data_IF_515320324301
#
_entry.id   IF_515320324301
#
_cell.length_a   1.000
_cell.length_b   1.000
_cell.length_c   1.000
_cell.angle_alpha   90.00
_cell.angle_beta   90.00
_cell.angle_gamma   90.00
#
_symmetry.space_group_name_H-M   'P 1'
#
loop_
_entity.id
_entity.type
_entity.pdbx_description
1 polymer ?
#
# COMPACT_ATOMS: atom_id res chain seq x y z
N UNK A 1 -6.56 -23.25 57.09
CA UNK A 1 -7.16 -23.30 55.44
C UNK A 1 -6.79 -22.29 54.54
N UNK A 2 -6.23 -22.35 53.81
CA UNK A 2 -4.83 -21.44 53.28
C UNK A 2 -5.57 -20.38 52.41
N UNK A 3 -5.29 -19.03 52.84
CA UNK A 3 -5.29 -17.86 52.29
C UNK A 3 -3.77 -17.28 51.40
N UNK A 4 -3.87 -19.07 50.01
CA UNK A 4 -2.81 -18.49 49.00
C UNK A 4 -3.37 -18.74 47.44
N UNK A 5 -4.64 -17.72 47.18
CA UNK A 5 -5.18 -17.56 45.63
C UNK A 5 -4.96 -15.85 45.64
N UNK A 6 -4.59 -15.32 46.39
CA UNK A 6 -4.83 -14.20 45.83
C UNK A 6 -3.46 -13.48 44.76
N UNK A 7 -2.69 -13.75 44.40
CA UNK A 7 -1.56 -13.47 43.70
C UNK A 7 -1.56 -13.79 42.17
N UNK A 8 -2.35 -15.16 41.72
CA UNK A 8 -2.67 -15.78 40.73
C UNK A 8 -3.95 -16.03 40.23
N UNK A 9 -4.87 -15.12 40.42
CA UNK A 9 -6.29 -14.80 40.22
C UNK A 9 -6.36 -13.79 39.32
N UNK A 10 -5.54 -12.50 39.99
CA UNK A 10 -5.94 -11.02 39.13
C UNK A 10 -4.74 -11.08 37.81
N UNK A 11 -3.73 -11.80 38.26
CA UNK A 11 -2.53 -12.32 36.85
C UNK A 11 -3.73 -12.59 35.57
N UNK A 12 -4.27 -13.80 36.01
CA UNK A 12 -5.24 -14.80 35.25
C UNK A 12 -6.20 -13.88 34.61
N UNK A 13 -6.70 -12.83 35.80
CA UNK A 13 -8.03 -12.05 35.27
C UNK A 13 -7.33 -11.09 33.93
N UNK A 14 -6.55 -10.26 34.13
CA UNK A 14 -5.31 -9.37 33.43
C UNK A 14 -5.45 -9.90 31.95
N UNK A 15 -4.48 -11.53 31.99
CA UNK A 15 -4.21 -12.26 31.07
C UNK A 15 -5.59 -12.20 30.19
N UNK A 16 -6.52 -12.40 31.14
CA UNK A 16 -7.68 -13.42 30.17
C UNK A 16 -8.86 -11.85 29.24
N UNK A 17 -8.75 -10.59 29.92
CA UNK A 17 -8.88 -9.09 29.55
C UNK A 17 -8.13 -8.86 28.39
N UNK A 18 -6.99 -9.04 28.40
CA UNK A 18 -5.80 -8.72 27.23
C UNK A 18 -6.14 -9.62 26.21
N UNK A 19 -6.61 -11.09 26.52
CA UNK A 19 -6.71 -11.73 25.46
C UNK A 19 -8.10 -11.80 24.88
N UNK A 20 -9.07 -11.40 25.86
CA UNK A 20 -10.61 -10.93 24.88
C UNK A 20 -10.43 -9.84 24.13
N UNK A 21 -9.63 -8.65 24.74
CA UNK A 21 -9.20 -7.22 23.80
C UNK A 21 -8.86 -8.03 22.23
N UNK A 22 -7.28 -9.10 22.43
CA UNK A 22 -6.43 -8.83 21.37
C UNK A 22 -7.27 -9.71 20.49
N UNK A 23 -8.23 -10.30 21.12
CA UNK A 23 -9.38 -11.10 20.24
C UNK A 23 -10.10 -10.42 19.26
N UNK A 24 -11.10 -9.34 19.78
CA UNK A 24 -11.47 -8.86 19.31
C UNK A 24 -11.08 -7.89 18.20
N UNK A 25 -10.04 -6.85 18.72
CA UNK A 25 -9.08 -6.21 17.48
C UNK A 25 -8.43 -7.21 16.53
N UNK A 26 -8.22 -8.68 16.49
CA UNK A 26 -7.79 -9.48 15.44
C UNK A 26 -9.43 -9.61 14.34
N UNK A 27 -9.95 -9.97 15.28
CA UNK A 27 -11.19 -10.24 13.85
C UNK A 27 -11.18 -8.76 13.70
N UNK A 28 -11.51 -7.33 13.89
CA UNK A 28 -12.04 -6.49 13.65
C UNK A 28 -10.78 -5.95 12.88
N UNK A 29 -9.50 -6.31 12.91
CA UNK A 29 -8.31 -5.92 11.61
C UNK A 29 -8.58 -6.95 10.26
N UNK A 30 -8.79 -8.45 10.62
CA UNK A 30 -8.97 -9.37 9.78
C UNK A 30 -10.65 -9.06 9.26
N UNK A 31 -11.60 -8.23 9.59
CA UNK A 31 -12.55 -8.23 8.97
C UNK A 31 -12.25 -6.83 7.79
N UNK A 32 -11.55 -5.76 7.94
CA UNK A 32 -11.00 -4.64 7.34
C UNK A 32 -9.86 -4.85 6.91
N UNK A 33 -8.99 -5.96 6.24
CA UNK A 33 -7.82 -6.01 6.00
C UNK A 33 -7.23 -5.54 4.63
N UNK A 34 -8.35 -5.11 3.86
CA UNK A 34 -7.98 -4.45 2.86
C UNK A 34 -7.31 -2.61 3.39
N UNK A 35 -7.84 -2.43 4.24
CA UNK A 35 -7.49 -1.02 4.65
C UNK A 35 -5.55 -1.12 5.24
N UNK A 36 -5.53 -2.19 6.18
CA UNK A 36 -4.11 -2.27 6.68
C UNK A 36 -3.54 -3.13 4.99
N UNK A 37 -3.59 -3.60 4.23
CA UNK A 37 -3.17 -3.79 3.20
C UNK A 37 -2.78 -1.92 2.18
N UNK A 38 -3.68 -1.87 2.25
CA UNK A 38 -2.96 -0.08 1.34
C UNK A 38 -2.20 0.52 2.24
N UNK A 39 -2.93 0.26 3.94
CA UNK A 39 -1.54 1.80 4.31
C UNK A 39 -0.09 1.16 4.30
N UNK A 40 -0.11 -0.68 4.32
CA UNK A 40 1.25 -1.08 4.21
C UNK A 40 1.85 -0.82 2.70
N UNK A 41 1.20 -0.83 1.86
CA UNK A 41 1.47 -0.76 0.32
C UNK A 41 2.17 0.73 -0.05
N UNK A 42 1.27 1.90 0.47
CA UNK A 42 1.29 3.50 0.34
C UNK A 42 3.35 3.42 0.97
N UNK A 43 3.31 2.51 2.60
CA UNK A 43 4.17 3.17 3.49
C UNK A 43 5.29 1.96 2.07
N UNK A 44 5.42 1.13 2.01
CA UNK A 44 6.55 0.32 1.01
C UNK A 44 6.63 1.45 -0.70
N UNK A 45 5.46 1.95 -1.13
CA UNK A 45 5.70 2.56 -2.47
C UNK A 45 6.11 3.78 -1.93
N UNK A 46 6.22 4.37 -0.67
CA UNK A 46 7.33 5.91 -0.72
C UNK A 46 8.68 5.44 -0.59
N UNK A 47 8.90 4.22 0.40
CA UNK A 47 10.70 4.39 0.39
C UNK A 47 10.74 2.88 -0.45
N UNK A 48 10.51 2.04 -0.99
CA UNK A 48 10.75 0.41 -1.10
C UNK A 48 10.30 0.49 -2.93
N UNK A 49 9.88 1.40 -3.39
CA UNK A 49 9.43 1.36 -4.67
C UNK A 49 9.43 2.33 -5.64
N UNK A 50 10.55 2.28 -6.82
CA UNK A 50 10.79 3.51 -7.71
C UNK A 50 9.50 4.43 -8.12
N UNK A 51 8.35 3.80 -8.31
CA UNK A 51 7.20 4.98 -8.55
C UNK A 51 6.90 5.51 -7.68
N UNK A 52 6.97 6.80 -8.21
CA UNK A 52 6.89 8.24 -7.27
C UNK A 52 5.47 9.62 -8.40
N UNK A 53 5.74 10.31 -8.08
CA UNK A 53 4.40 11.02 -8.79
C UNK A 53 5.78 11.98 -10.18
N UNK A 54 4.95 12.01 -11.17
CA UNK A 54 5.77 12.40 -12.42
C UNK A 54 5.97 10.94 -12.83
N UNK A 55 6.10 9.46 -12.98
CA UNK A 55 6.70 8.93 -13.34
C UNK A 55 5.37 7.93 -14.49
N UNK A 56 5.46 8.02 -15.74
CA UNK A 56 4.62 6.75 -16.65
C UNK A 56 5.62 5.81 -16.13
N UNK A 57 4.18 5.22 -15.89
CA UNK A 57 3.94 3.54 -15.67
C UNK A 57 2.68 3.13 -16.55
N UNK A 58 3.48 1.75 -16.65
CA UNK A 58 2.01 0.53 -17.67
C UNK A 58 2.24 -0.77 -16.53
N UNK A 59 0.63 -0.64 -16.26
CA UNK A 59 -0.08 -1.54 -15.42
C UNK A 59 -0.49 -2.46 -16.75
N UNK A 60 0.53 -3.54 -17.02
CA UNK A 60 0.31 -5.35 -17.30
C UNK A 60 -0.80 -5.63 -16.60
N UNK A 61 -2.55 -5.89 -16.98
CA UNK A 61 -3.20 -6.59 -16.87
C UNK A 61 -3.43 -7.60 -17.79
N UNK A 62 -4.09 -8.60 -17.31
CA UNK A 62 -4.88 -9.72 -18.21
C UNK A 62 -5.85 -9.22 -19.19
N UNK A 63 -6.75 -8.58 -18.72
CA UNK A 63 -7.72 -8.20 -18.84
C UNK A 63 -7.84 -6.85 -19.65
N UNK A 64 -6.99 -5.69 -19.11
CA UNK A 64 -6.85 -3.81 -19.51
C UNK A 64 -5.42 -3.67 -18.76
N UNK A 65 -4.96 -3.24 -20.25
CA UNK A 65 -3.88 -2.38 -20.18
C UNK A 65 -3.81 -0.77 -19.94
N UNK A 66 -3.55 -0.28 -18.77
CA UNK A 66 -3.37 1.06 -18.31
C UNK A 66 -2.47 1.76 -18.66
N UNK A 67 -2.00 2.66 -19.01
CA UNK A 67 -0.59 3.44 -19.30
C UNK A 67 -0.96 4.94 -18.84
N UNK A 68 -0.49 5.76 -18.07
CA UNK A 68 -0.65 6.53 -17.17
C UNK A 68 0.23 7.67 -16.62
N UNK A 69 0.54 8.51 -15.79
CA UNK A 69 1.14 9.52 -15.04
C UNK A 69 0.80 9.08 -14.08
N UNK A 70 1.57 8.98 -12.75
CA UNK A 70 1.13 9.23 -11.47
C UNK A 70 1.22 10.29 -10.84
N UNK A 71 -0.09 10.93 -10.59
CA UNK A 71 0.04 12.27 -10.04
C UNK A 71 -0.63 12.86 -8.86
N UNK A 72 -0.89 11.63 -8.00
CA UNK A 72 -0.80 11.46 -7.11
C UNK A 72 -0.70 10.57 -6.28
N UNK A 73 -0.27 10.08 -5.08
CA UNK A 73 0.15 8.64 -4.12
C UNK A 73 -0.53 9.21 -2.60
N UNK A 74 -1.63 8.93 -2.37
CA UNK A 74 -2.85 9.04 -1.34
C UNK A 74 -2.31 7.93 -0.32
N UNK A 75 -2.81 7.90 1.18
CA UNK A 75 -3.00 6.98 1.55
C UNK A 75 -3.91 5.04 1.49
N UNK A 76 -4.69 5.70 0.83
CA UNK A 76 -5.77 4.34 0.17
C UNK A 76 -5.72 4.31 -1.51
N UNK A 77 -4.99 5.03 -2.05
CA UNK A 77 -5.32 4.99 -3.65
C UNK A 77 -4.12 6.25 -4.40
N UNK A 78 -3.42 5.38 -5.21
CA UNK A 78 -2.80 5.61 -6.30
C UNK A 78 -3.68 6.31 -7.64
N UNK A 79 -3.51 7.85 -7.72
CA UNK A 79 -4.11 8.03 -9.20
C UNK A 79 -2.96 8.42 -10.42
N UNK A 80 -3.64 7.96 -11.43
CA UNK A 80 -3.15 7.74 -12.51
C UNK A 80 -3.76 8.99 -13.62
N UNK A 81 -3.12 9.91 -14.27
CA UNK A 81 -3.49 10.74 -15.78
C UNK A 81 -3.21 10.05 -16.89
N UNK A 82 -4.39 9.36 -17.53
CA UNK A 82 -4.18 8.88 -19.27
C UNK A 82 -3.86 9.75 -20.11
N UNK A 83 -3.08 9.59 -20.98
CA UNK A 83 -3.02 10.88 -21.85
C UNK A 83 -4.10 10.87 -23.11
N UNK A 84 -5.06 10.55 -22.87
CA UNK A 84 -6.59 10.96 -23.34
C UNK A 84 -7.13 12.04 -22.07
N UNK A 85 -6.42 12.12 -21.31
CA UNK A 85 -6.82 13.15 -19.98
C UNK A 85 -8.11 12.25 -19.15
N UNK A 86 -8.07 11.22 -19.14
CA UNK A 86 -8.86 10.22 -18.12
C UNK A 86 -8.20 10.13 -16.51
N UNK A 87 -8.69 10.26 -15.64
CA UNK A 87 -7.99 9.50 -14.26
C UNK A 87 -8.89 8.44 -13.81
N UNK A 88 -7.54 7.80 -13.58
CA UNK A 88 -8.03 6.75 -12.70
C UNK A 88 -7.40 6.46 -11.22
N UNK A 89 -8.20 5.98 -10.55
CA UNK A 89 -7.79 5.84 -8.74
C UNK A 89 -7.88 4.06 -8.56
N UNK A 90 -6.42 3.67 -8.30
CA UNK A 90 -5.81 2.34 -7.82
C UNK A 90 -5.90 1.92 -6.63
N UNK A 91 -6.38 1.38 -5.98
CA UNK A 91 -5.74 0.71 -4.42
C UNK A 91 -4.22 0.71 -4.64
N UNK A 92 -3.85 1.13 -3.38
CA UNK A 92 -1.79 0.76 -3.48
C UNK A 92 -1.56 -0.75 -3.12
N UNK A 93 -2.71 -1.35 -2.56
CA UNK A 93 -2.06 -2.67 -2.57
C UNK A 93 -3.14 -3.61 -3.74
N UNK A 94 -3.05 -3.25 -4.86
CA UNK A 94 -3.85 -3.35 -6.07
C UNK A 94 -2.36 -3.05 -7.41
N UNK A 95 -2.21 -1.63 -6.58
CA UNK A 95 -0.92 -1.66 -7.72
C UNK A 95 0.57 -2.03 -7.65
N UNK A 96 0.82 -2.26 -6.48
CA UNK A 96 2.01 -2.94 -5.81
C UNK A 96 1.97 -4.55 -6.20
N UNK A 97 0.44 -5.15 -6.46
CA UNK A 97 0.27 -6.29 -6.59
C UNK A 97 0.35 -6.69 -8.28
N UNK A 98 0.75 -5.96 -9.49
CA UNK A 98 0.80 -5.65 -10.87
C UNK A 98 2.32 -5.44 -10.79
N UNK A 99 2.44 -6.10 -11.99
CA UNK A 99 3.77 -5.65 -12.82
C UNK A 99 3.52 -4.72 -13.57
N UNK A 100 4.42 -3.45 -12.52
CA UNK A 100 4.72 -2.09 -12.93
C UNK A 100 5.81 -1.87 -14.10
N UNK A 101 5.45 -1.66 -15.49
CA UNK A 101 6.66 -1.15 -16.14
C UNK A 101 7.02 0.08 -16.34
N UNK A 102 8.36 0.85 -15.92
CA UNK A 102 8.27 2.14 -15.82
C UNK A 102 9.00 2.61 -17.16
N UNK A 103 8.77 3.67 -17.92
CA UNK A 103 8.90 3.98 -19.31
C UNK A 103 9.81 5.19 -18.45
N UNK A 104 11.29 4.77 -18.70
CA UNK A 104 12.12 6.10 -19.01
C UNK A 104 11.70 6.78 -19.73
N UNK A 105 11.87 8.20 -19.85
CA UNK A 105 12.03 9.36 -20.88
C UNK A 105 13.62 8.84 -21.54
N UNK A 106 13.14 9.10 -23.03
CA UNK A 106 14.07 9.11 -23.84
C UNK A 106 15.37 10.50 -23.27
N UNK A 107 16.21 9.86 -23.10
CA UNK A 107 17.31 10.87 -22.55
C UNK A 107 17.27 12.06 -23.99
N UNK A 108 17.26 13.48 -23.87
CA UNK A 108 17.35 14.24 -24.94
C UNK A 108 18.99 14.09 -25.61
N UNK A 109 18.66 13.49 -26.71
CA UNK A 109 19.85 13.38 -27.93
C UNK A 109 20.80 14.78 -27.79
N UNK A 110 22.06 14.59 -26.89
CA UNK A 110 22.38 16.56 -26.69
C UNK A 110 22.59 16.24 -28.24
N UNK A 111 22.40 17.10 -29.35
CA UNK A 111 22.80 17.91 -30.47
C UNK A 111 24.31 18.17 -30.28
N UNK A 112 25.53 17.10 -30.47
CA UNK A 112 26.87 17.75 -30.47
C UNK A 112 26.43 18.42 -32.03
N UNK A 113 26.90 20.06 -32.07
CA UNK A 113 27.33 20.91 -33.02
C UNK A 113 27.92 20.22 -33.23
N UNK A 114 28.07 19.81 -34.71
CA UNK A 114 29.23 19.87 -35.73
C UNK A 114 28.91 21.28 -36.28
N UNK A 115 29.71 22.06 -35.63
CA UNK A 115 30.93 23.35 -36.16
C UNK A 115 32.22 23.12 -36.36
#
# INVERSE_FOLDING_TARGET
>A
MDFSQSGGVERSELIFFLSSMLTILGIAFFAQWSILSNITSTIIIFFSHPAGIGDKVKILDVEFAVEGEIVDIGLFFIVLQGSDGSVLSIPNNLFLQKAVVRQRRPRPRSKTKED
#
